data_IF_547401874461
#
_entry.id   IF_547401874461
#
_cell.length_a   1.000
_cell.length_b   1.000
_cell.length_c   1.000
_cell.angle_alpha   90.00
_cell.angle_beta   90.00
_cell.angle_gamma   90.00
#
_symmetry.space_group_name_H-M   'P 1'
#
loop_
_entity.id
_entity.type
_entity.pdbx_description
1 polymer ?
#
# COMPACT_ATOMS: atom_id res chain seq x y z
N UNK A 1 19.76 13.31 12.39
CA UNK A 1 19.11 14.60 12.74
C UNK A 1 17.51 14.51 12.73
N UNK A 2 16.83 13.73 14.05
CA UNK A 2 15.45 13.69 14.06
C UNK A 2 15.11 15.63 13.59
N UNK A 3 14.13 15.95 12.40
CA UNK A 3 13.84 17.13 12.11
C UNK A 3 11.83 16.96 12.82
N UNK A 4 11.79 17.37 14.17
CA UNK A 4 10.98 17.86 14.53
C UNK A 4 10.29 19.16 13.58
N UNK A 5 9.11 18.98 12.84
CA UNK A 5 8.58 20.25 12.41
C UNK A 5 8.48 21.50 13.45
N UNK A 6 8.47 21.55 14.58
CA UNK A 6 8.24 22.29 15.22
C UNK A 6 9.09 22.62 16.33
N UNK A 7 10.20 22.09 16.27
CA UNK A 7 11.80 22.28 17.43
C UNK A 7 11.61 21.46 18.52
N UNK A 8 10.44 20.69 18.78
CA UNK A 8 10.70 20.39 20.45
C UNK A 8 10.96 18.45 20.01
N UNK A 9 11.38 18.10 20.86
CA UNK A 9 11.74 17.17 21.38
C UNK A 9 10.91 15.78 21.73
N UNK A 10 9.89 14.39 21.48
CA UNK A 10 9.05 14.18 21.48
C UNK A 10 9.54 13.61 23.31
N UNK A 11 8.52 13.51 23.48
CA UNK A 11 8.38 13.03 25.04
C UNK A 11 8.53 11.73 25.35
N UNK A 12 9.59 11.49 26.32
CA UNK A 12 10.50 10.50 26.55
C UNK A 12 9.19 9.02 26.78
N UNK A 13 8.30 9.28 27.29
CA UNK A 13 7.04 7.94 27.45
C UNK A 13 6.83 7.72 25.72
N UNK A 14 6.40 8.41 25.12
CA UNK A 14 5.97 8.00 23.42
C UNK A 14 7.21 7.17 22.52
N UNK A 15 8.75 7.08 23.43
CA UNK A 15 9.71 6.98 22.39
C UNK A 15 9.98 5.38 22.56
N UNK A 16 9.57 5.20 24.62
CA UNK A 16 9.78 3.75 24.95
C UNK A 16 8.40 2.83 25.05
N UNK A 17 7.12 3.10 24.11
CA UNK A 17 6.16 2.15 23.67
C UNK A 17 6.67 2.17 22.43
N UNK A 18 7.19 2.69 21.59
CA UNK A 18 7.30 2.44 20.17
C UNK A 18 8.72 1.78 20.30
N UNK A 19 9.50 1.84 20.94
CA UNK A 19 10.94 1.29 21.53
C UNK A 19 11.10 0.18 21.87
N UNK A 20 9.93 -0.32 22.70
CA UNK A 20 9.48 -1.37 23.46
C UNK A 20 8.78 -2.60 22.52
N UNK A 21 7.81 -1.99 21.52
CA UNK A 21 7.34 -2.40 20.37
C UNK A 21 8.46 -3.13 19.41
N UNK A 22 9.35 -1.81 18.93
CA UNK A 22 10.70 -2.64 18.18
C UNK A 22 11.57 -2.99 18.38
N UNK A 23 11.91 -3.07 20.22
CA UNK A 23 12.67 -3.64 20.50
C UNK A 23 12.28 -5.33 21.02
N UNK A 24 10.88 -5.56 20.94
CA UNK A 24 10.54 -6.71 21.17
C UNK A 24 10.40 -7.48 19.43
N UNK A 25 10.82 -6.70 18.58
CA UNK A 25 10.91 -7.07 17.20
C UNK A 25 12.20 -7.24 16.93
N UNK A 26 12.80 -6.17 17.83
CA UNK A 26 14.13 -6.55 17.37
C UNK A 26 15.44 -7.35 18.67
N UNK A 27 14.61 -7.50 19.74
CA UNK A 27 15.02 -8.93 21.03
C UNK A 27 15.09 -10.19 20.02
N UNK A 28 13.61 -10.45 19.55
CA UNK A 28 13.39 -11.64 18.59
C UNK A 28 14.39 -11.57 17.27
N UNK A 29 15.01 -10.60 16.83
CA UNK A 29 16.29 -10.44 15.99
C UNK A 29 17.58 -10.33 16.27
N UNK A 30 17.50 -10.03 17.40
CA UNK A 30 18.96 -9.71 17.73
C UNK A 30 20.07 -10.70 18.37
N UNK A 31 19.47 -12.22 18.10
CA UNK A 31 20.58 -13.35 18.89
C UNK A 31 21.60 -13.73 17.45
N UNK A 32 21.53 -13.25 16.44
CA UNK A 32 22.54 -13.29 15.79
C UNK A 32 23.54 -12.08 14.88
N UNK A 33 25.28 -12.26 15.31
CA UNK A 33 26.04 -11.65 15.18
C UNK A 33 26.56 -10.98 13.41
N UNK A 34 25.30 -10.83 12.59
CA UNK A 34 25.44 -10.59 11.32
C UNK A 34 24.55 -9.49 10.56
N UNK A 35 24.25 -8.66 11.46
CA UNK A 35 23.25 -8.29 12.19
C UNK A 35 22.76 -6.98 11.13
N UNK A 36 23.40 -6.46 10.28
CA UNK A 36 22.99 -5.15 9.20
C UNK A 36 22.11 -5.61 7.90
N UNK A 37 22.94 -6.62 7.51
CA UNK A 37 22.92 -7.70 6.42
C UNK A 37 21.56 -8.54 6.64
N UNK A 38 21.05 -9.05 7.44
CA UNK A 38 20.23 -9.78 7.79
C UNK A 38 19.07 -8.81 7.87
N UNK A 39 19.08 -7.95 8.28
CA UNK A 39 17.96 -6.94 8.75
C UNK A 39 17.57 -6.12 7.22
N UNK A 40 18.15 -6.15 6.50
CA UNK A 40 17.75 -5.61 5.22
C UNK A 40 17.02 -6.80 4.28
N UNK A 41 17.50 -7.80 3.97
CA UNK A 41 17.08 -8.86 3.41
C UNK A 41 15.61 -9.59 4.01
N UNK A 42 15.58 -8.93 5.98
CA UNK A 42 13.99 -9.20 6.25
C UNK A 42 13.25 -8.04 5.63
N UNK A 43 13.75 -6.94 5.96
CA UNK A 43 12.90 -6.04 5.61
C UNK A 43 12.32 -5.67 4.22
N UNK A 44 13.09 -6.72 2.90
CA UNK A 44 12.72 -7.17 1.52
C UNK A 44 11.99 -7.88 1.64
N UNK A 45 12.24 -9.28 2.80
CA UNK A 45 11.02 -10.13 2.41
C UNK A 45 9.95 -9.70 2.99
N UNK A 46 9.98 -8.66 3.82
CA UNK A 46 8.06 -8.38 4.55
C UNK A 46 8.25 -7.11 3.23
N UNK A 47 8.48 -6.97 2.47
CA UNK A 47 8.11 -6.26 1.63
C UNK A 47 7.02 -7.02 0.37
N UNK A 48 7.91 -7.82 -0.10
CA UNK A 48 7.25 -8.98 -0.92
C UNK A 48 5.99 -9.34 -0.11
N UNK A 49 6.12 -9.96 1.02
CA UNK A 49 5.01 -10.70 1.37
C UNK A 49 4.13 -9.49 1.60
N UNK A 50 3.99 -8.64 2.40
CA UNK A 50 3.24 -7.09 1.83
C UNK A 50 2.47 -7.06 0.65
N UNK A 51 3.25 -7.38 -0.62
CA UNK A 51 2.54 -6.78 -1.95
C UNK A 51 1.99 -8.14 -2.39
N UNK A 52 2.33 -9.67 -2.26
CA UNK A 52 1.59 -10.48 -1.92
C UNK A 52 0.31 -10.75 -1.49
N UNK A 53 0.29 -10.63 0.03
CA UNK A 53 -0.82 -10.03 0.21
C UNK A 53 -1.86 -9.26 -0.30
N UNK A 54 -1.35 -8.13 -0.67
CA UNK A 54 -2.24 -6.89 -1.10
C UNK A 54 -2.97 -7.28 -2.55
N UNK A 55 -2.21 -7.79 -3.04
CA UNK A 55 -2.00 -8.81 -4.32
C UNK A 55 -3.28 -9.67 -4.35
N UNK A 56 -3.38 -10.44 -3.44
CA UNK A 56 -4.94 -11.57 -3.47
C UNK A 56 -6.03 -10.56 -2.86
N UNK A 57 -5.79 -9.48 -2.08
CA UNK A 57 -6.57 -8.17 -2.09
C UNK A 57 -7.00 -7.53 -3.60
N UNK A 58 -6.40 -7.22 -4.16
CA UNK A 58 -7.29 -7.03 -5.56
C UNK A 58 -7.62 -7.96 -6.58
N UNK A 59 -7.35 -9.15 -6.54
CA UNK A 59 -8.37 -10.47 -6.56
C UNK A 59 -9.21 -10.32 -6.43
N UNK A 60 -9.46 -10.15 -4.78
CA UNK A 60 -11.00 -10.33 -4.08
C UNK A 60 -11.49 -8.78 -4.32
N UNK A 61 -11.01 -7.96 -4.36
CA UNK A 61 -11.49 -6.40 -5.11
C UNK A 61 -12.35 -6.72 -5.99
N UNK A 62 -11.57 -7.42 -7.26
CA UNK A 62 -12.29 -7.73 -8.57
C UNK A 62 -13.42 -8.60 -8.72
N UNK A 63 -13.61 -9.61 -8.09
CA UNK A 63 -14.31 -10.75 -7.70
C UNK A 63 -15.43 -9.86 -7.91
N UNK A 64 -15.40 -9.13 -6.20
CA UNK A 64 -16.25 -8.27 -5.90
C UNK A 64 -17.28 -7.35 -6.59
N UNK A 65 -16.27 -6.62 -7.69
CA UNK A 65 -16.67 -5.46 -8.96
C UNK A 65 -17.61 -6.93 -10.07
N UNK A 66 -17.57 -8.01 -10.43
CA UNK A 66 -18.67 -8.45 -10.84
C UNK A 66 -19.92 -8.25 -10.45
N UNK A 67 -20.28 -8.37 -9.25
CA UNK A 67 -21.74 -8.40 -8.49
C UNK A 67 -22.43 -7.33 -8.84
N UNK A 68 -23.64 -7.37 -9.64
CA UNK A 68 -24.50 -6.77 -10.07
C UNK A 68 -25.12 -5.51 -9.16
N UNK A 69 -24.73 -5.78 -8.32
CA UNK A 69 -24.99 -4.95 -6.49
C UNK A 69 -23.61 -4.21 -6.45
N UNK A 70 -22.42 -4.49 -7.25
CA UNK A 70 -21.93 -3.71 -6.62
C UNK A 70 -21.32 -2.50 -6.58
N UNK A 71 -21.12 -1.42 -5.62
CA UNK A 71 -21.05 -0.04 -5.60
C UNK A 71 -19.41 -0.04 -4.80
N UNK A 72 -18.54 1.16 -5.29
CA UNK A 72 -17.57 1.20 -4.59
C UNK A 72 -17.71 1.73 -3.37
N UNK A 73 -18.75 2.66 -3.19
CA UNK A 73 -18.70 3.09 -1.67
C UNK A 73 -19.41 2.12 -1.11
N UNK A 74 -20.06 1.34 -1.41
CA UNK A 74 -21.27 0.50 -0.55
C UNK A 74 -19.89 -0.71 0.23
N UNK A 75 -18.84 -1.27 -0.81
CA UNK A 75 -17.86 -1.92 -0.66
C UNK A 75 -16.80 -1.18 0.15
N UNK A 76 -16.48 -0.07 0.22
CA UNK A 76 -15.33 1.01 1.11
C UNK A 76 -16.04 0.75 2.13
N UNK A 77 -17.22 1.11 2.48
CA UNK A 77 -17.43 0.89 3.33
C UNK A 77 -17.66 -0.43 4.67
N UNK A 78 -18.46 -1.44 3.93
CA UNK A 78 -18.50 -2.59 4.55
C UNK A 78 -17.07 -2.82 5.17
N UNK A 79 -15.98 -2.98 4.00
CA UNK A 79 -14.75 -3.43 4.20
C UNK A 79 -14.48 -2.16 5.76
N UNK A 80 -14.35 -1.01 5.74
CA UNK A 80 -14.50 -0.27 6.99
C UNK A 80 -14.99 -0.63 7.69
N UNK A 81 -16.06 -1.29 8.18
CA UNK A 81 -16.82 -1.64 9.25
C UNK A 81 -15.50 -3.15 9.88
N UNK A 82 -15.20 -3.94 8.98
CA UNK A 82 -14.90 -5.02 9.49
C UNK A 82 -13.33 -4.58 10.05
N UNK A 83 -12.60 -3.40 9.04
CA UNK A 83 -11.18 -3.81 9.57
C UNK A 83 -11.39 -2.68 11.13
N UNK A 84 -11.96 -2.01 11.42
CA UNK A 84 -12.30 -1.01 12.47
C UNK A 84 -12.54 -2.44 13.55
N UNK A 85 -13.15 -3.35 13.28
CA UNK A 85 -13.58 -4.13 14.13
C UNK A 85 -12.34 -5.21 14.44
N UNK A 86 -12.05 -5.60 12.99
CA UNK A 86 -10.54 -6.85 13.27
C UNK A 86 -9.64 -5.94 14.22
N UNK A 87 -9.09 -4.47 13.78
CA UNK A 87 -8.20 -3.55 13.93
C UNK A 87 -8.52 -3.57 16.37
N UNK A 88 -10.00 -2.95 16.04
CA UNK A 88 -10.40 -3.42 17.34
C UNK A 88 -9.88 -4.51 18.74
N UNK A 89 -10.49 -5.22 17.87
CA UNK A 89 -10.46 -6.75 18.58
C UNK A 89 -8.53 -6.85 18.85
N UNK A 90 -8.12 -6.91 17.91
CA UNK A 90 -6.66 -7.31 17.95
C UNK A 90 -5.78 -6.42 19.18
N UNK A 91 -6.56 -4.66 18.84
CA UNK A 91 -5.13 -4.46 20.11
C UNK A 91 -6.08 -4.52 21.27
N UNK A 92 -7.15 -4.92 21.74
CA UNK A 92 -7.86 -4.77 22.83
C UNK A 92 -7.05 -6.53 23.53
N UNK A 93 -7.25 -7.14 22.83
CA UNK A 93 -7.44 -8.79 23.36
C UNK A 93 -5.22 -9.20 23.59
N UNK A 94 -5.16 -8.65 22.41
CA UNK A 94 -3.76 -9.21 21.85
C UNK A 94 -2.82 -8.20 22.46
N UNK A 95 -2.81 -6.73 21.91
CA UNK A 95 -1.26 -5.83 21.92
C UNK A 95 -1.78 -5.51 23.44
N UNK A 96 -3.00 -5.21 23.90
CA UNK A 96 -2.66 -4.56 25.08
C UNK A 96 -2.33 -3.29 25.22
N UNK A 97 -1.51 -2.62 23.86
CA UNK A 97 -1.08 -1.22 24.32
C UNK A 97 -2.07 0.30 23.88
N UNK A 98 -1.51 0.91 24.44
CA UNK A 98 -2.51 1.83 24.25
C UNK A 98 -2.37 2.81 22.80
N UNK A 99 -3.98 3.16 22.30
CA UNK A 99 -3.49 3.64 20.60
C UNK A 99 -3.55 5.35 21.13
N UNK A 100 -2.72 5.77 20.02
CA UNK A 100 -2.17 7.25 20.09
C UNK A 100 -3.14 7.78 20.32
N UNK A 101 -3.37 8.80 21.14
CA UNK A 101 -4.97 10.13 21.53
C UNK A 101 -4.14 10.56 19.87
N UNK A 102 -5.33 10.75 19.08
CA UNK A 102 -5.68 11.45 17.80
C UNK A 102 -4.98 13.11 18.53
N UNK A 103 -5.95 13.67 19.30
CA UNK A 103 -6.07 15.35 19.97
C UNK A 103 -4.33 15.15 20.63
N UNK A 104 -3.41 14.56 20.89
CA UNK A 104 -2.12 14.54 21.14
C UNK A 104 -1.39 14.37 20.14
N UNK A 105 -1.72 14.04 19.06
CA UNK A 105 -0.36 13.83 17.53
C UNK A 105 -0.04 15.02 17.46
N UNK A 106 1.23 15.32 17.41
CA UNK A 106 1.76 16.53 17.22
C UNK A 106 1.91 16.61 15.81
N UNK A 107 1.65 15.17 14.87
CA UNK A 107 1.86 15.59 13.10
C UNK A 107 0.07 15.07 12.66
N UNK A 108 -0.67 15.75 13.27
CA UNK A 108 -1.98 15.53 12.67
C UNK A 108 -2.50 15.77 10.70
N UNK A 109 -2.08 17.19 10.62
CA UNK A 109 -2.10 16.96 8.92
C UNK A 109 -1.86 16.14 8.21
N UNK A 110 -0.69 15.34 8.64
CA UNK A 110 -0.08 14.41 7.99
C UNK A 110 -1.00 12.82 8.34
N UNK A 111 -1.11 12.80 9.55
CA UNK A 111 -2.18 11.65 9.66
C UNK A 111 -3.24 12.12 9.30
N UNK A 112 -3.93 13.30 9.24
CA UNK A 112 -5.32 13.60 8.22
C UNK A 112 -5.20 12.92 6.90
N UNK A 113 -4.05 13.18 6.11
CA UNK A 113 -3.86 12.96 4.89
C UNK A 113 -3.52 11.65 4.60
N UNK A 114 -3.09 10.96 5.52
CA UNK A 114 -2.97 9.34 5.46
C UNK A 114 -4.26 8.71 5.79
N UNK A 115 -5.15 9.76 6.47
CA UNK A 115 -6.50 8.13 6.83
C UNK A 115 -7.55 8.79 5.58
N UNK A 116 -7.80 9.93 5.15
CA UNK A 116 -8.61 10.24 3.93
C UNK A 116 -7.78 10.16 2.60
N UNK A 117 -6.71 10.23 2.49
CA UNK A 117 -5.88 9.41 1.45
C UNK A 117 -5.87 7.81 0.85
N UNK A 118 -6.17 7.53 2.15
CA UNK A 118 -6.44 5.75 1.84
C UNK A 118 -7.73 5.69 1.39
N UNK A 119 -9.47 6.45 1.63
CA UNK A 119 -10.41 6.36 1.43
C UNK A 119 -10.63 6.91 0.30
N UNK A 120 -9.45 8.11 -0.64
CA UNK A 120 -9.76 8.18 -1.85
C UNK A 120 -9.36 7.44 -2.59
N UNK A 121 -7.89 6.60 -2.03
CA UNK A 121 -7.49 5.93 -2.89
C UNK A 121 -7.78 4.41 -3.13
N UNK A 122 -8.91 3.84 -2.43
CA UNK A 122 -9.47 2.72 -2.38
C UNK A 122 -10.68 3.12 -3.26
N UNK A 123 -11.64 4.16 -3.02
CA UNK A 123 -12.78 4.30 -3.53
C UNK A 123 -12.21 4.72 -5.36
N UNK A 124 -10.96 5.13 -5.72
CA UNK A 124 -11.11 5.54 -6.87
C UNK A 124 -10.50 3.84 -7.96
N UNK A 125 -9.76 3.21 -6.79
CA UNK A 125 -9.01 2.42 -7.58
C UNK A 125 -10.65 0.75 -8.01
N UNK A 126 -11.50 0.87 -6.92
CA UNK A 126 -12.34 0.02 -6.87
C UNK A 126 -13.31 0.67 -8.43
N UNK A 127 -13.59 2.04 -8.46
CA UNK A 127 -14.04 2.48 -9.16
C UNK A 127 -13.31 2.16 -10.79
N UNK A 128 -12.22 2.27 -10.78
CA UNK A 128 -11.38 1.70 -11.79
C UNK A 128 -11.46 0.32 -12.42
N UNK A 129 -11.83 -0.55 -11.20
CA UNK A 129 -11.74 -1.98 -11.49
C UNK A 129 -13.22 -1.87 -12.39
N UNK A 130 -14.31 -1.37 -12.66
CA UNK A 130 -15.28 -1.30 -13.01
C UNK A 130 -15.32 -0.79 -14.61
N UNK A 131 -14.17 -0.70 -15.02
CA UNK A 131 -14.32 -0.05 -16.54
C UNK A 131 -12.59 -0.58 -17.00
N UNK A 132 -11.65 -1.03 -16.23
CA UNK A 132 -10.60 -1.63 -16.38
C UNK A 132 -10.18 -2.54 -15.65
N UNK A 133 -9.04 -4.09 -16.64
CA UNK A 133 -8.64 -4.83 -16.08
C UNK A 133 -7.60 -4.85 -14.50
N UNK A 134 -7.74 -6.16 -13.90
CA UNK A 134 -7.05 -5.45 -12.38
C UNK A 134 -5.32 -5.61 -12.64
N UNK A 135 -5.28 -6.10 -13.73
CA UNK A 135 -3.82 -6.24 -14.58
C UNK A 135 -3.32 -4.84 -14.71
N UNK A 136 -4.23 -4.06 -15.76
CA UNK A 136 -4.09 -3.03 -15.84
C UNK A 136 -4.18 -2.09 -15.08
N UNK A 137 -5.03 -1.32 -14.29
CA UNK A 137 -4.83 -1.02 -12.67
C UNK A 137 -4.32 -1.01 -12.49
N UNK A 138 -3.28 -1.98 -12.29
CA UNK A 138 -2.32 -2.36 -11.24
C UNK A 138 -0.93 -1.74 -11.91
N UNK A 139 -1.00 -1.67 -13.28
CA UNK A 139 -0.03 -2.06 -13.94
C UNK A 139 0.23 -0.03 -13.86
N UNK A 140 -0.67 0.58 -14.21
CA UNK A 140 -0.77 2.50 -14.13
C UNK A 140 -0.48 2.55 -12.56
N UNK A 141 -0.94 1.96 -11.44
CA UNK A 141 -0.54 2.22 -10.36
C UNK A 141 0.51 2.02 -9.99
N UNK A 142 1.25 1.17 -10.58
CA UNK A 142 2.69 1.31 -10.78
C UNK A 142 3.78 2.40 -10.97
N UNK A 143 3.14 3.19 -11.33
CA UNK A 143 3.92 4.76 -11.07
C UNK A 143 3.84 5.30 -10.10
N UNK A 144 3.12 5.04 -8.66
CA UNK A 144 2.77 5.76 -7.23
C UNK A 144 4.75 5.53 -6.87
N UNK A 145 5.89 4.86 -7.10
CA UNK A 145 7.26 4.72 -6.43
C UNK A 145 8.11 5.95 -7.24
N UNK A 146 7.56 6.39 -8.42
CA UNK A 146 7.75 7.51 -8.62
C UNK A 146 7.87 8.81 -7.78
N UNK A 147 6.45 8.97 -7.63
CA UNK A 147 5.90 9.69 -7.09
C UNK A 147 6.44 9.88 -5.24
N UNK A 148 6.53 8.59 -4.56
CA UNK A 148 6.64 8.92 -3.34
C UNK A 148 8.49 8.79 -3.42
N UNK A 149 9.31 8.55 -4.27
CA UNK A 149 10.61 8.90 -4.57
C UNK A 149 10.72 9.98 -4.39
N UNK A 150 10.17 11.34 -5.01
CA UNK A 150 10.39 12.79 -5.20
C UNK A 150 9.72 13.26 -3.82
N UNK A 151 8.20 12.81 -3.15
CA UNK A 151 7.80 13.53 -2.14
C UNK A 151 9.23 13.12 -1.17
N UNK A 152 9.82 11.69 -0.86
CA UNK A 152 11.06 11.58 -0.28
C UNK A 152 11.99 11.98 0.08
N UNK A 153 12.66 12.20 -1.04
CA UNK A 153 14.03 13.38 -1.14
C UNK A 153 13.44 15.00 -1.11
N UNK A 154 12.73 15.30 -1.31
CA UNK A 154 12.00 17.30 -1.24
C UNK A 154 11.35 17.40 0.28
N UNK A 155 10.66 16.58 0.92
CA UNK A 155 10.03 16.56 2.58
C UNK A 155 10.58 15.93 3.09
N UNK A 156 11.07 14.54 3.01
CA UNK A 156 12.07 13.84 4.67
C UNK A 156 13.61 14.11 3.87
N UNK A 157 13.94 14.99 2.91
CA UNK A 157 15.38 14.96 3.03
C UNK A 157 15.82 13.82 2.83
N UNK A 158 15.50 12.59 2.27
CA UNK A 158 15.99 11.22 2.43
C UNK A 158 17.65 11.28 1.40
N UNK A 159 18.39 10.85 1.20
CA UNK A 159 19.66 10.39 0.61
C UNK A 159 19.16 10.16 -0.75
N UNK A 160 19.57 10.61 -2.26
CA UNK A 160 19.27 10.31 -4.00
C UNK A 160 20.06 9.33 -3.64
N UNK A 161 19.42 7.99 -3.98
CA UNK A 161 20.07 7.37 -4.82
C UNK A 161 20.06 7.08 -6.24
N UNK A 162 20.64 6.93 -7.24
CA UNK A 162 20.48 7.03 -8.16
C UNK A 162 20.51 5.37 -8.71
N UNK A 163 20.52 4.27 -8.38
CA UNK A 163 20.38 3.20 -8.13
C UNK A 163 18.75 2.57 -8.18
N UNK A 164 17.98 3.47 -7.24
CA UNK A 164 16.79 3.47 -7.32
C UNK A 164 16.07 3.90 -8.45
N UNK A 165 16.45 5.13 -8.74
CA UNK A 165 15.64 5.78 -9.60
C UNK A 165 15.70 4.99 -10.93
N UNK A 166 16.72 4.41 -11.64
CA UNK A 166 17.15 3.70 -12.51
C UNK A 166 16.12 2.37 -12.60
N UNK A 167 15.78 1.55 -11.30
CA UNK A 167 15.08 0.99 -10.97
C UNK A 167 13.94 0.59 -11.42
N UNK A 168 13.28 2.00 -10.94
CA UNK A 168 11.96 2.16 -10.79
C UNK A 168 11.72 2.70 -12.73
N UNK A 169 12.49 3.28 -13.09
CA UNK A 169 12.25 3.35 -14.69
C UNK A 169 12.42 2.28 -15.28
N UNK A 170 12.75 1.38 -15.26
CA UNK A 170 13.00 -0.25 -15.58
C UNK A 170 12.04 -0.64 -14.80
N UNK A 171 11.53 -0.99 -14.05
CA UNK A 171 10.83 -1.57 -13.18
C UNK A 171 8.99 -1.05 -14.38
N UNK A 172 8.70 0.70 -14.87
CA UNK A 172 7.80 1.38 -14.96
C UNK A 172 7.80 0.55 -16.68
N UNK A 173 8.86 0.56 -17.55
CA UNK A 173 9.01 0.17 -18.55
C UNK A 173 8.02 -1.73 -18.79
N UNK A 174 9.27 -2.05 -17.91
CA UNK A 174 8.37 -3.65 -17.71
C UNK A 174 6.88 -3.65 -17.72
N UNK A 175 6.03 -2.90 -16.53
CA UNK A 175 4.91 -2.65 -16.56
C UNK A 175 4.08 -2.07 -17.60
N UNK A 176 4.59 -1.06 -18.27
CA UNK A 176 4.27 -0.62 -19.44
C UNK A 176 4.30 -1.23 -20.51
N UNK A 177 4.97 -2.14 -20.58
CA UNK A 177 5.53 -3.77 -22.09
C UNK A 177 4.23 -4.31 -21.48
N UNK A 178 3.68 -4.87 -20.11
CA UNK A 178 2.31 -5.46 -20.25
C UNK A 178 1.02 -4.85 -20.32
N UNK A 179 0.71 -3.53 -20.03
CA UNK A 179 -0.02 -2.65 -20.68
C UNK A 179 0.04 -2.27 -21.79
N UNK A 180 0.71 -2.57 -22.68
CA UNK A 180 0.41 -2.10 -24.03
C UNK A 180 -0.49 -3.23 -25.13
N UNK A 181 -0.42 -4.70 -24.51
CA UNK A 181 -1.09 -6.16 -24.76
C UNK A 181 -2.62 -5.76 -24.48
N UNK A 182 -2.90 -4.92 -23.38
CA UNK A 182 -3.92 -5.58 -22.71
C UNK A 182 -5.02 -4.48 -23.58
N UNK A 183 -4.89 -3.65 -24.59
CA UNK A 183 -5.21 -2.94 -25.97
C UNK A 183 -5.50 -3.58 -26.75
N UNK A 184 -4.92 -4.66 -27.25
CA UNK A 184 -5.11 -5.17 -28.56
C UNK A 184 -6.63 -6.34 -28.24
N UNK A 185 -6.68 -6.38 -27.03
CA UNK A 185 -7.96 -7.77 -27.00
C UNK A 185 -9.72 -6.86 -26.88
N UNK A 186 -9.36 -5.63 -26.23
CA UNK A 186 -10.85 -5.20 -26.19
C UNK A 186 -10.96 -4.18 -27.52
N UNK A 187 -10.96 -4.40 -28.57
CA UNK A 187 -11.51 -4.03 -30.04
C UNK A 187 -13.05 -3.63 -29.62
N UNK A 188 -14.27 -4.23 -29.32
CA UNK A 188 -15.82 -4.03 -29.54
C UNK A 188 -16.44 -3.41 -28.61
N UNK A 189 -16.13 -3.19 -27.04
CA UNK A 189 -17.22 -2.89 -26.41
C UNK A 189 -16.57 -1.94 -24.98
N UNK A 190 -15.84 -1.71 -24.94
CA UNK A 190 -15.15 -1.32 -23.72
C UNK A 190 -13.89 0.67 -24.06
N UNK A 191 -14.18 1.09 -25.63
CA UNK A 191 -13.94 2.26 -25.71
C UNK A 191 -14.47 3.73 -25.45
N UNK A 192 -15.44 2.99 -25.02
CA UNK A 192 -16.22 4.61 -24.43
C UNK A 192 -16.52 4.89 -22.97
N UNK A 193 -15.81 3.75 -21.91
CA UNK A 193 -15.40 3.93 -20.01
C UNK A 193 -13.77 3.53 -20.24
N UNK A 194 -13.11 3.33 -21.30
CA UNK A 194 -11.74 3.34 -20.59
C UNK A 194 -10.66 4.65 -20.05
N UNK A 195 -11.58 5.62 -20.75
CA UNK A 195 -11.26 7.11 -20.14
C UNK A 195 -11.58 7.06 -18.74
N UNK A 196 -12.73 6.97 -18.25
CA UNK A 196 -13.46 6.78 -17.31
C UNK A 196 -12.31 6.44 -16.11
N UNK A 197 -12.23 5.25 -16.81
CA UNK A 197 -10.95 3.97 -16.03
C UNK A 197 -9.90 4.55 -15.78
N UNK A 198 -9.08 5.59 -16.92
CA UNK A 198 -7.67 6.21 -16.80
C UNK A 198 -8.01 7.64 -15.74
N UNK A 199 -9.33 7.76 -15.98
CA UNK A 199 -9.13 8.95 -15.04
C UNK A 199 -9.08 8.65 -13.39
N UNK A 200 -10.31 7.83 -12.58
CA UNK A 200 -9.94 6.73 -11.80
C UNK A 200 -8.76 6.78 -11.23
N UNK A 201 -8.19 5.87 -12.20
CA UNK A 201 -6.81 5.33 -11.69
C UNK A 201 -5.60 6.30 -11.21
N UNK A 202 -5.80 7.09 -12.36
CA UNK A 202 -4.82 8.17 -12.33
C UNK A 202 -5.16 9.43 -10.64
N UNK A 203 -6.06 9.08 -10.09
CA UNK A 203 -6.69 9.84 -9.21
C UNK A 203 -6.21 9.22 -8.03
N UNK A 204 -6.34 7.43 -8.52
CA UNK A 204 -5.80 7.00 -7.51
C UNK A 204 -4.45 6.77 -7.26
N UNK A 205 -3.80 6.82 -7.92
CA UNK A 205 -2.10 7.27 -8.50
C UNK A 205 -1.70 8.10 -7.90
N UNK A 206 -2.49 9.38 -7.62
CA UNK A 206 -2.30 10.30 -7.09
C UNK A 206 -2.25 9.99 -5.29
N UNK A 207 -3.77 9.93 -5.06
CA UNK A 207 -4.13 9.81 -3.50
C UNK A 207 -3.41 8.57 -2.39
N UNK A 208 -3.09 7.32 -3.57
CA UNK A 208 -1.88 6.59 -3.10
C UNK A 208 -0.79 6.97 -2.85
N UNK A 209 -0.09 7.82 -3.67
CA UNK A 209 1.44 8.19 -3.08
C UNK A 209 1.73 9.58 -2.26
N UNK A 210 0.23 10.11 -1.92
CA UNK A 210 0.13 11.02 -0.75
C UNK A 210 -0.06 10.35 0.50
N UNK A 211 -0.64 9.34 0.56
CA UNK A 211 -0.86 8.71 1.61
C UNK A 211 0.15 6.88 1.74
N UNK A 212 0.87 7.18 1.11
CA UNK A 212 2.23 5.89 1.44
C UNK A 212 3.14 7.02 2.10
N UNK A 213 3.48 8.35 0.90
CA UNK A 213 4.34 8.96 2.12
C UNK A 213 3.83 9.22 3.67
N UNK A 214 2.98 10.03 3.39
CA UNK A 214 1.86 10.30 4.94
C UNK A 214 2.27 8.80 5.71
N UNK A 215 1.75 7.80 5.64
CA UNK A 215 2.68 7.04 6.21
C UNK A 215 3.78 6.64 6.75
N UNK A 216 4.97 7.38 6.23
CA UNK A 216 6.19 6.89 6.63
C UNK A 216 6.66 8.20 7.61
N UNK A 217 6.26 9.35 7.13
CA UNK A 217 6.09 10.53 8.27
C UNK A 217 5.49 9.80 9.92
N UNK A 218 4.04 9.38 9.85
CA UNK A 218 3.44 8.73 10.78
C UNK A 218 4.66 7.84 11.83
N UNK A 219 5.18 6.99 10.85
CA UNK A 219 6.13 5.73 11.48
C UNK A 219 7.10 6.51 11.84
N UNK A 220 7.98 7.25 11.20
CA UNK A 220 9.30 8.04 11.70
C UNK A 220 9.11 9.06 13.00
N UNK A 221 7.37 9.29 13.12
CA UNK A 221 6.69 10.27 14.47
C UNK A 221 6.45 9.22 15.15
N UNK A 222 6.26 7.90 15.20
CA UNK A 222 5.99 7.07 16.76
C UNK A 222 4.84 7.02 16.91
N UNK A 223 4.05 7.18 15.32
CA UNK A 223 2.47 6.49 15.26
C UNK A 223 2.76 5.32 15.41
N UNK A 224 1.52 4.14 15.87
CA UNK A 224 1.41 2.65 16.00
C UNK A 224 0.84 2.57 14.50
N UNK A 225 0.87 1.36 14.13
CA UNK A 225 0.78 0.79 12.66
C UNK A 225 -1.39 0.73 12.86
N UNK A 226 -1.17 0.08 14.40
CA UNK A 226 -2.75 -0.44 15.11
C UNK A 226 -3.40 1.19 14.69
N UNK A 227 -3.01 2.03 15.38
CA UNK A 227 -3.41 3.35 15.82
C UNK A 227 -4.36 3.62 14.02
N UNK A 228 -2.86 3.57 13.38
CA UNK A 228 -3.65 4.60 11.66
C UNK A 228 -4.40 3.82 10.90
N UNK A 229 -4.51 1.92 11.30
CA UNK A 229 -5.25 1.05 10.51
C UNK A 229 -6.43 0.93 11.30
N UNK A 230 -6.61 1.44 12.71
CA UNK A 230 -7.95 2.20 12.98
C UNK A 230 -8.90 3.09 12.61
N UNK A 231 -7.55 4.28 12.69
CA UNK A 231 -8.63 5.89 12.33
C UNK A 231 -8.79 5.51 11.12
N UNK A 232 -7.78 5.35 10.17
CA UNK A 232 -8.05 4.65 8.95
C UNK A 232 -9.46 3.88 8.57
N UNK A 233 -9.95 2.77 9.57
CA UNK A 233 -10.95 2.43 9.28
C UNK A 233 -12.44 3.08 9.99
N UNK A 234 -12.50 3.76 10.71
CA UNK A 234 -13.16 4.57 11.58
C UNK A 234 -13.53 5.69 10.63
N UNK A 235 -13.03 6.52 10.10
CA UNK A 235 -12.83 7.44 8.76
C UNK A 235 -13.49 7.12 7.96
N UNK A 236 -13.29 5.99 6.99
CA UNK A 236 -13.35 5.92 5.76
C UNK A 236 -14.88 5.45 6.32
N UNK A 237 -15.14 4.59 7.32
CA UNK A 237 -16.45 4.23 7.40
C UNK A 237 -17.74 5.37 7.76
N UNK A 238 -17.10 6.60 8.02
CA UNK A 238 -17.77 7.68 8.78
C UNK A 238 -18.12 8.38 6.68
N UNK A 239 -17.32 8.75 6.62
CA UNK A 239 -17.16 9.17 5.34
C UNK A 239 -17.91 8.23 4.27
N UNK A 240 -17.65 7.58 3.61
CA UNK A 240 -18.86 6.17 3.12
C UNK A 240 -20.25 6.27 3.89
N UNK A 241 -20.25 6.03 4.62
CA UNK A 241 -21.50 6.40 5.57
C UNK A 241 -22.48 7.45 4.72
N UNK A 242 -21.91 9.05 5.12
CA UNK A 242 -22.09 10.04 4.83
C UNK A 242 -22.70 10.20 3.45
N UNK A 243 -21.70 9.50 2.65
CA UNK A 243 -22.05 9.67 1.14
C UNK A 243 -23.15 8.63 0.76
N UNK A 244 -23.42 7.06 1.35
CA UNK A 244 -24.38 6.43 1.09
C UNK A 244 -25.78 6.87 1.81
N UNK A 245 -25.63 7.85 2.49
CA UNK A 245 -26.98 8.77 2.70
C UNK A 245 -27.21 9.74 1.70
N UNK A 246 -26.22 10.40 0.89
CA UNK A 246 -26.55 11.49 0.30
C UNK A 246 -27.18 10.38 -1.37
N UNK A 247 -26.29 9.06 -1.22
CA UNK A 247 -26.44 8.59 -2.84
C UNK A 247 -27.74 7.50 -3.23
N UNK A 248 -28.07 7.67 -1.37
CA UNK A 248 -28.83 6.62 -1.19
C UNK A 248 -28.43 4.82 -1.48
N UNK A 249 -27.11 4.65 -1.47
CA UNK A 249 -26.54 3.55 -1.53
C UNK A 249 -26.21 2.67 -0.45
N UNK A 250 -27.06 1.89 0.23
CA UNK A 250 -27.09 0.92 0.98
C UNK A 250 -27.76 -0.54 0.41
N UNK A 251 -26.85 -1.00 -0.30
CA UNK A 251 -26.72 -2.45 -0.96
C UNK A 251 -26.45 -2.97 0.57
N UNK A 252 -27.72 -3.77 0.22
CA UNK A 252 -26.98 -5.61 1.34
C UNK A 252 -26.84 -6.40 0.02
N UNK A 253 -25.71 -6.80 -0.30
CA UNK A 253 -25.19 -7.87 -1.11
C UNK A 253 -24.16 -9.67 -0.67
N UNK A 254 -24.91 -10.26 0.25
CA UNK A 254 -24.03 -11.07 0.83
C UNK A 254 -22.47 -11.50 0.61
N UNK A 255 -22.26 -12.09 -0.60
CA UNK A 255 -21.02 -11.70 -1.81
C UNK A 255 -20.21 -10.08 -1.54
N UNK A 256 -20.58 -9.56 -1.36
CA UNK A 256 -20.08 -8.09 -1.32
C UNK A 256 -19.81 -7.79 -0.28
N UNK A 257 -19.99 -8.26 0.79
CA UNK A 257 -20.29 -8.15 2.15
C UNK A 257 -18.58 -9.28 2.65
N UNK A 258 -19.05 -10.19 2.22
CA UNK A 258 -18.08 -11.33 2.64
C UNK A 258 -16.75 -10.58 1.72
N UNK A 259 -16.61 -10.40 0.68
CA UNK A 259 -15.63 -9.87 0.07
C UNK A 259 -14.91 -9.08 0.13
N UNK A 260 -15.88 -7.80 1.17
CA UNK A 260 -15.25 -6.49 1.85
C UNK A 260 -14.52 -6.81 3.05
N UNK A 261 -14.95 -8.26 3.85
CA UNK A 261 -14.12 -8.69 5.12
C UNK A 261 -13.30 -9.56 4.15
N UNK A 262 -12.96 -10.28 3.35
CA UNK A 262 -11.54 -10.78 3.04
C UNK A 262 -10.71 -9.17 2.95
N UNK A 263 -11.30 -8.68 1.73
CA UNK A 263 -10.60 -7.62 1.63
C UNK A 263 -10.37 -6.81 2.76
N UNK A 264 -10.65 -6.40 4.11
CA UNK A 264 -9.92 -5.77 5.07
C UNK A 264 -9.19 -6.70 5.90
N UNK A 265 -9.18 -8.14 6.24
CA UNK A 265 -7.63 -8.75 6.39
C UNK A 265 -7.02 -8.87 5.59
N UNK A 266 -6.83 -8.80 4.43
CA UNK A 266 -5.96 -8.82 3.82
C UNK A 266 -4.85 -7.69 3.67
N UNK A 267 -6.05 -6.31 3.28
CA UNK A 267 -5.34 -5.18 4.08
C UNK A 267 -4.41 -4.87 5.18
N UNK A 268 -5.25 -5.17 5.82
CA UNK A 268 -4.43 -5.21 7.45
C UNK A 268 -3.39 -5.74 8.06
N UNK A 269 -3.22 -7.27 7.33
CA UNK A 269 -2.33 -7.71 7.40
C UNK A 269 -1.08 -7.38 6.31
N UNK A 270 -1.37 -6.71 4.94
CA UNK A 270 -0.50 -5.84 4.03
C UNK A 270 0.33 -4.83 5.32
N UNK A 271 -0.86 -3.94 5.32
CA UNK A 271 -0.83 -2.96 5.92
C UNK A 271 0.51 -2.75 7.59
N UNK A 272 0.47 -4.01 8.73
CA UNK A 272 0.77 -3.92 9.22
C UNK A 272 2.37 -4.90 8.95
N UNK A 273 2.96 -5.33 7.75
CA UNK A 273 3.67 -5.99 7.09
C UNK A 273 4.94 -4.36 6.33
N UNK A 274 3.65 -3.82 6.03
CA UNK A 274 4.24 -2.78 5.33
C UNK A 274 5.33 -1.58 6.52
N UNK A 275 4.56 -1.47 7.47
CA UNK A 275 4.83 -0.63 8.14
C UNK A 275 6.00 -1.17 9.74
N UNK A 276 6.23 -2.69 9.67
CA UNK A 276 7.40 -2.88 9.46
C UNK A 276 8.65 -2.91 8.83
N UNK A 277 8.17 -3.13 7.42
CA UNK A 277 9.11 -3.28 6.39
C UNK A 277 9.45 -1.15 6.77
N UNK A 278 8.31 -0.35 6.66
CA UNK A 278 9.05 0.95 6.98
C UNK A 278 9.62 1.32 8.33
N UNK A 279 9.82 0.23 9.13
CA UNK A 279 10.70 0.53 9.82
C UNK A 279 12.18 0.50 10.19
N UNK A 280 12.52 -0.37 9.00
CA UNK A 280 13.63 -0.76 8.66
C UNK A 280 14.18 -0.09 7.89
N UNK A 281 13.41 0.22 6.73
CA UNK A 281 13.96 0.73 5.48
C UNK A 281 13.47 2.33 5.10
N UNK A 282 14.35 3.18 4.19
CA UNK A 282 13.88 4.46 3.43
C UNK A 282 12.46 4.17 2.97
N UNK A 283 11.89 5.31 2.95
CA UNK A 283 10.69 5.13 1.83
C UNK A 283 11.59 4.96 0.23
N UNK A 284 12.45 5.92 0.02
CA UNK A 284 13.12 5.54 -1.32
C UNK A 284 13.43 4.15 -1.54
N UNK A 285 14.24 3.62 -0.45
CA UNK A 285 14.27 2.19 -0.53
C UNK A 285 13.37 0.91 -1.12
N UNK A 286 12.14 1.46 0.01
CA UNK A 286 10.43 0.59 0.12
C UNK A 286 9.79 0.85 -1.50
N UNK A 287 9.99 1.69 -1.74
CA UNK A 287 9.19 2.39 -3.24
C UNK A 287 9.18 1.38 -4.59
N UNK A 288 10.78 0.96 -5.02
CA UNK A 288 10.69 -0.06 -5.70
C UNK A 288 10.12 -1.35 -6.10
N UNK A 289 9.73 -1.86 -4.40
CA UNK A 289 9.30 -3.25 -4.41
C UNK A 289 7.49 -3.23 -4.44
N UNK A 290 6.80 -2.39 -4.75
CA UNK A 290 5.47 -1.76 -5.54
C UNK A 290 5.55 -2.70 -6.62
N UNK A 291 6.88 -2.65 -7.48
CA UNK A 291 6.56 -3.03 -8.78
C UNK A 291 6.44 -5.09 -8.82
N UNK A 292 6.65 -5.30 -7.79
CA UNK A 292 6.57 -6.95 -7.20
C UNK A 292 5.08 -7.55 -7.08
N UNK A 293 4.29 -6.09 -6.60
CA UNK A 293 2.70 -6.42 -6.51
C UNK A 293 2.04 -6.44 -7.71
N UNK A 294 2.72 -5.71 -8.79
CA UNK A 294 1.98 -5.98 -10.13
C UNK A 294 2.38 -6.94 -10.84
N UNK A 295 3.31 -7.30 -10.82
CA UNK A 295 3.97 -9.13 -10.80
C UNK A 295 2.67 -10.32 -9.88
N UNK A 296 2.63 -10.05 -8.81
CA UNK A 296 1.70 -10.66 -8.44
C UNK A 296 0.24 -10.80 -9.00
N UNK A 297 -0.34 -9.45 -9.02
CA UNK A 297 -1.48 -9.26 -9.82
C UNK A 297 -1.92 -9.87 -10.96
N UNK A 298 -0.68 -9.87 -11.60
CA UNK A 298 -0.43 -10.61 -13.49
C UNK A 298 -0.54 -11.54 -12.96
N UNK A 299 0.28 -12.61 -12.48
CA UNK A 299 -0.15 -13.72 -12.32
C UNK A 299 -1.26 -14.42 -12.21
N UNK A 300 -1.68 -13.90 -10.61
CA UNK A 300 -2.99 -14.20 -10.10
C UNK A 300 -4.43 -13.89 -10.82
N UNK A 301 -3.95 -12.85 -11.77
CA UNK A 301 -5.09 -12.03 -12.77
C UNK A 301 -5.02 -13.65 -14.22
N UNK A 302 -3.61 -14.14 -14.00
CA UNK A 302 -3.79 -14.97 -15.33
C UNK A 302 -4.45 -16.72 -14.89
N UNK A 303 -4.34 -16.79 -13.43
CA UNK A 303 -4.60 -18.06 -13.17
C UNK A 303 -6.65 -17.86 -12.60
N UNK A 304 -7.17 -16.90 -11.86
CA UNK A 304 -7.93 -16.81 -11.32
C UNK A 304 -8.77 -16.39 -12.51
N UNK A 305 -8.24 -15.64 -13.56
CA UNK A 305 -8.98 -14.91 -14.39
C UNK A 305 -9.62 -15.46 -16.18
N UNK A 306 -8.15 -16.81 -16.38
CA UNK A 306 -7.52 -17.40 -17.20
C UNK A 306 -7.08 -15.88 -18.44
N UNK A 307 -6.40 -15.52 -17.74
CA UNK A 307 -6.08 -14.34 -19.08
C UNK A 307 -4.94 -14.92 -19.97
N UNK A 308 -5.11 -14.27 -21.18
CA UNK A 308 -3.87 -14.91 -22.13
C UNK A 308 -2.36 -14.19 -21.76
N UNK A 309 -1.63 -15.49 -21.49
CA UNK A 309 -0.13 -14.73 -21.73
C UNK A 309 0.34 -13.97 -23.38
N UNK A 310 0.82 -12.60 -23.04
CA UNK A 310 1.72 -12.52 -23.97
C UNK A 310 3.24 -12.58 -24.13
N UNK A 311 4.04 -12.52 -25.15
CA UNK A 311 5.70 -13.11 -24.90
C UNK A 311 6.17 -11.37 -24.34
N UNK A 312 5.09 -10.05 -24.47
CA UNK A 312 5.50 -9.17 -23.60
C UNK A 312 6.01 -9.11 -22.45
N UNK A 313 4.85 -9.53 -22.03
CA UNK A 313 4.22 -9.72 -20.23
C UNK A 313 5.17 -10.54 -19.70
N UNK A 314 5.84 -12.09 -20.69
CA UNK A 314 7.13 -12.02 -19.86
C UNK A 314 8.23 -11.54 -19.59
N UNK A 315 8.62 -10.46 -20.61
CA UNK A 315 9.54 -9.76 -20.80
C UNK A 315 9.48 -8.86 -19.35
N UNK A 316 8.30 -8.41 -19.70
CA UNK A 316 8.25 -7.03 -18.53
C UNK A 316 7.88 -7.84 -17.05
N UNK A 317 7.17 -8.76 -17.01
CA UNK A 317 7.45 -9.23 -15.85
C UNK A 317 9.19 -9.67 -15.25
N UNK A 318 10.09 -10.16 -16.35
CA UNK A 318 11.12 -10.46 -15.85
C UNK A 318 12.49 -9.54 -15.32
N UNK A 319 12.36 -7.89 -16.45
CA UNK A 319 12.45 -6.64 -16.53
C UNK A 319 12.20 -6.52 -14.75
N UNK A 320 11.50 -6.55 -14.33
CA UNK A 320 10.99 -6.50 -12.79
C UNK A 320 11.22 -6.80 -12.12
N UNK A 321 11.34 -8.40 -11.84
CA UNK A 321 12.17 -9.92 -10.90
C UNK A 321 13.75 -9.32 -11.50
N UNK A 322 14.40 -9.41 -12.22
CA UNK A 322 15.41 -9.20 -12.29
C UNK A 322 16.14 -7.66 -11.45
N UNK A 323 15.57 -6.62 -11.56
CA UNK A 323 15.78 -5.64 -10.68
C UNK A 323 15.51 -5.97 -9.27
N UNK A 324 14.64 -6.38 -8.85
CA UNK A 324 14.68 -7.13 -7.08
C UNK A 324 15.38 -7.98 -6.75
N UNK A 325 15.63 -9.03 -8.01
CA UNK A 325 16.83 -9.63 -7.16
C UNK A 325 18.16 -8.96 -7.08
N UNK A 326 18.42 -7.75 -8.14
CA UNK A 326 19.49 -7.18 -7.79
C UNK A 326 19.94 -6.29 -6.67
N UNK A 327 18.50 -6.03 -6.46
CA UNK A 327 18.44 -4.87 -5.21
C UNK A 327 18.45 -6.37 -3.78
N UNK A 328 18.11 -7.53 -4.06
CA UNK A 328 17.98 -7.87 -2.86
C UNK A 328 19.27 -9.16 -2.78
N UNK A 329 20.65 -9.03 -4.20
CA UNK A 329 21.83 -9.80 -3.71
C UNK A 329 23.02 -8.22 -3.56
N UNK A 330 22.51 -7.16 -4.02
CA UNK A 330 23.55 -6.13 -3.71
C UNK A 330 22.94 -5.17 -3.01
N UNK A 331 23.28 -5.56 -1.59
CA UNK A 331 22.48 -4.42 -0.45
C UNK A 331 23.32 -3.26 -0.11
N UNK A 332 23.45 -1.90 -0.52
CA UNK A 332 24.02 -0.93 -0.73
C UNK A 332 24.87 -1.33 0.95
N UNK A 333 26.10 -1.16 0.55
CA UNK A 333 27.14 -1.19 1.15
C UNK A 333 26.93 0.14 2.21
N UNK A 334 26.95 0.32 3.74
CA UNK A 334 27.23 1.88 4.06
C UNK A 334 27.99 2.21 3.70
N UNK A 335 27.71 3.26 2.69
CA UNK A 335 28.52 4.05 2.26
C UNK A 335 28.83 5.03 3.57
N UNK A 336 29.75 4.74 4.32
CA UNK A 336 30.46 5.40 5.82
C UNK A 336 29.15 6.72 6.09
N UNK A 337 28.72 6.42 7.27
CA UNK A 337 28.51 7.97 8.18
C UNK A 337 29.87 8.12 8.30
N UNK A 338 30.17 9.17 7.15
CA UNK A 338 30.95 10.74 7.66
C UNK A 338 30.38 11.48 8.23
#
# INVERSE_FOLDING_TARGET
MHLDLNGKKPKQSDKEIFLSTIEETRSSISSTNNNNMNREYWAYFLAVACHFIWALGVIVMKIASYSVKFSPNNFSMWRSVFMSIVTYIYVKFYIKSKMNNFFEMKIKMWFLVRIFGIYFTFLFFLSSLLYLRAATSSCISSANPLIVIFLSIFLLKEKFYWRYLIGVIICFIGSAMILLNDRTENKSTVKQNFTKGLIYITLHVCSFSFSVFSQKVCVNNGINSETMVFWTGTSNLAVSFLVACVMNDFGLDFIVIFMAFLTAVTFYLSQKLNDMAFAIMDASKFAPTFYIQTLFVFILCAIFFKEKFFFSDLIGSLLIMAFHFYNAYSPIKSEGRK
#
